data_IF_565639143365
#
_entry.id   IF_565639143365
#
_cell.length_a   1.000
_cell.length_b   1.000
_cell.length_c   1.000
_cell.angle_alpha   90.00
_cell.angle_beta   90.00
_cell.angle_gamma   90.00
#
_symmetry.space_group_name_H-M   'P 1'
#
loop_
_entity.id
_entity.type
_entity.pdbx_description
1 polymer ?
#
# COMPACT_ATOMS: atom_id res chain seq x y z
N UNK A 1 -11.95 35.71 11.76
CA UNK A 1 -12.43 35.40 10.01
C UNK A 1 -12.12 35.80 9.07
N UNK A 2 -10.51 35.13 8.33
CA UNK A 2 -10.67 35.59 7.66
C UNK A 2 -10.54 34.47 6.03
N UNK A 3 -11.30 35.08 5.41
CA UNK A 3 -11.68 34.06 4.08
C UNK A 3 -10.84 34.18 3.36
N UNK A 4 -10.31 33.07 3.26
CA UNK A 4 -8.72 33.16 2.03
C UNK A 4 -9.87 32.48 0.79
N UNK A 5 -9.75 34.12 -0.01
CA UNK A 5 -10.45 33.72 -1.74
C UNK A 5 -9.23 33.24 -2.42
N UNK A 6 -9.84 31.76 -2.56
CA UNK A 6 -9.05 31.45 -3.83
C UNK A 6 -8.96 32.03 -4.96
N UNK A 7 -8.79 32.88 -5.34
CA UNK A 7 -8.14 33.39 -6.67
C UNK A 7 -8.20 32.48 -7.67
N UNK A 8 -9.10 31.39 -8.75
CA UNK A 8 -8.88 31.35 -10.30
C UNK A 8 -8.23 31.76 -10.84
N UNK A 9 -7.53 32.13 -11.24
CA UNK A 9 -6.86 32.37 -12.08
C UNK A 9 -7.44 31.51 -13.68
N UNK A 10 -7.64 32.76 -14.21
CA UNK A 10 -8.52 31.79 -15.69
C UNK A 10 -7.55 31.56 -17.00
N UNK A 11 -7.55 30.27 -16.94
CA UNK A 11 -7.04 29.66 -18.13
C UNK A 11 -5.52 28.76 -18.17
N UNK A 12 -5.37 28.05 -16.92
CA UNK A 12 -4.77 26.84 -17.43
C UNK A 12 -5.08 25.92 -17.97
N UNK A 13 -5.22 25.30 -19.10
CA UNK A 13 -5.59 24.42 -19.62
C UNK A 13 -4.44 23.06 -19.22
N UNK A 14 -5.18 22.25 -18.07
CA UNK A 14 -4.18 21.10 -18.03
C UNK A 14 -4.88 20.16 -18.84
N UNK A 15 -3.70 19.60 -19.23
CA UNK A 15 -3.49 18.44 -20.41
C UNK A 15 -4.29 17.16 -19.47
N UNK A 16 -4.63 16.81 -20.31
CA UNK A 16 -5.44 15.20 -20.22
C UNK A 16 -4.42 14.77 -19.67
N UNK A 17 -4.57 13.51 -18.57
CA UNK A 17 -3.44 13.12 -18.04
C UNK A 17 -3.96 11.20 -17.99
N UNK A 18 -3.44 10.68 -17.72
CA UNK A 18 -3.58 9.50 -18.19
C UNK A 18 -3.05 9.02 -16.88
N UNK A 19 -3.45 7.47 -16.32
CA UNK A 19 -3.11 6.80 -14.74
C UNK A 19 -2.63 5.40 -15.69
N UNK A 20 -1.27 5.27 -14.85
CA UNK A 20 -0.88 3.84 -15.23
C UNK A 20 -0.50 3.18 -13.80
N UNK A 21 -1.48 2.52 -13.58
CA UNK A 21 -1.35 2.14 -12.01
C UNK A 21 -0.56 0.42 -12.51
N UNK A 22 0.75 0.25 -11.43
CA UNK A 22 1.34 -0.73 -11.42
C UNK A 22 0.95 -1.97 -10.66
N UNK A 23 0.09 -2.72 -11.02
CA UNK A 23 -0.71 -3.76 -9.95
C UNK A 23 0.11 -5.49 -10.22
N UNK A 24 1.54 -5.02 -10.11
CA UNK A 24 2.25 -6.40 -10.30
C UNK A 24 3.16 -6.81 -8.94
N UNK A 25 3.54 -7.97 -8.90
CA UNK A 25 4.50 -8.11 -7.57
C UNK A 25 3.98 -9.26 -6.91
N UNK A 26 4.57 -10.13 -6.36
CA UNK A 26 4.37 -11.27 -5.40
C UNK A 26 4.10 -10.96 -3.68
N UNK A 27 4.05 -9.80 -3.55
CA UNK A 27 3.19 -9.43 -2.54
C UNK A 27 4.33 -9.90 -1.50
N UNK A 28 5.60 -10.59 -1.12
CA UNK A 28 5.98 -11.09 -0.16
C UNK A 28 6.49 -10.52 1.30
N UNK A 29 6.94 -9.64 0.86
CA UNK A 29 7.15 -8.17 2.36
C UNK A 29 6.24 -8.00 3.12
N UNK A 30 4.66 -7.93 2.27
CA UNK A 30 3.20 -7.93 2.85
C UNK A 30 2.67 -9.08 3.30
N UNK A 31 3.11 -9.71 3.31
CA UNK A 31 2.99 -11.27 4.29
C UNK A 31 2.49 -10.90 5.48
N UNK A 32 2.06 -11.23 6.47
CA UNK A 32 0.36 -12.52 5.95
C UNK A 32 -0.56 -11.38 5.32
N UNK A 33 -0.67 -10.17 5.09
CA UNK A 33 -1.97 -9.40 4.85
C UNK A 33 -2.02 -9.83 3.12
N UNK A 34 -0.89 -10.55 2.72
CA UNK A 34 -1.41 -10.98 0.61
C UNK A 34 -1.33 -12.38 0.60
N UNK A 35 -1.99 -12.91 2.09
CA UNK A 35 -2.42 -14.21 2.00
C UNK A 35 -3.77 -14.70 2.86
N UNK A 36 -4.31 -15.14 2.15
CA UNK A 36 -5.69 -15.81 2.58
C UNK A 36 -5.56 -17.66 2.99
N UNK A 37 -6.68 -17.84 3.63
CA UNK A 37 -6.41 -19.45 3.88
C UNK A 37 -6.61 -19.89 3.02
N UNK A 38 -5.84 -21.39 2.62
CA UNK A 38 -5.36 -22.60 1.57
C UNK A 38 -4.42 -21.99 1.08
N UNK A 39 -3.81 -21.30 1.34
CA UNK A 39 -2.57 -20.45 0.83
C UNK A 39 -3.06 -19.63 -0.62
N UNK A 40 -4.03 -19.15 -0.90
CA UNK A 40 -4.47 -18.26 -1.81
C UNK A 40 -3.53 -16.73 -1.81
N UNK A 41 -2.96 -16.17 -2.83
CA UNK A 41 -2.70 -15.37 -2.63
C UNK A 41 -2.84 -14.07 -2.91
N UNK A 42 -3.38 -12.67 -2.28
CA UNK A 42 -4.06 -11.60 -2.41
C UNK A 42 -3.01 -10.65 -3.20
N UNK A 43 -3.63 -10.02 -3.99
CA UNK A 43 -2.76 -9.00 -4.63
C UNK A 43 -2.39 -7.37 -3.87
N UNK A 44 -1.51 -7.07 -3.88
CA UNK A 44 -1.27 -6.04 -3.25
C UNK A 44 -2.68 -4.82 -3.07
N UNK A 45 -2.45 -4.73 -4.41
CA UNK A 45 -4.07 -3.68 -5.07
C UNK A 45 -5.37 -4.00 -4.30
N UNK A 46 -5.42 -5.65 -4.32
CA UNK A 46 -6.61 -5.66 -3.60
C UNK A 46 -6.62 -5.96 -1.98
N UNK A 47 -5.64 -5.58 -0.99
CA UNK A 47 -5.41 -5.67 0.12
C UNK A 47 -6.62 -4.38 0.48
N UNK A 48 -7.32 -4.83 1.71
CA UNK A 48 -8.36 -4.18 2.44
C UNK A 48 -7.83 -3.23 2.83
N UNK A 49 -8.34 -1.83 3.22
CA UNK A 49 -7.71 -0.52 3.79
C UNK A 49 -8.84 0.02 4.19
N UNK A 50 -9.17 0.49 4.78
CA UNK A 50 -10.39 0.91 5.29
C UNK A 50 -11.63 0.23 4.66
N UNK A 51 -11.87 -0.54 4.90
CA UNK A 51 -13.15 -1.44 4.16
C UNK A 51 -13.14 -1.29 2.57
N UNK A 52 -12.21 -1.30 1.99
CA UNK A 52 -12.28 -1.31 0.48
C UNK A 52 -11.10 -1.50 0.08
N UNK A 53 -10.61 -2.17 -0.91
CA UNK A 53 -9.24 -2.31 -1.65
C UNK A 53 -8.75 -1.66 -1.73
N UNK A 54 -7.41 -1.48 -1.65
CA UNK A 54 -6.07 -0.10 -1.53
C UNK A 54 -6.60 -0.02 -2.99
N UNK A 55 -6.26 -0.08 -4.27
CA UNK A 55 -7.03 0.57 -5.19
C UNK A 55 -7.94 1.10 -5.77
N UNK A 56 -9.12 1.23 -4.95
CA UNK A 56 -9.99 1.80 -5.21
C UNK A 56 -9.74 3.14 -4.49
N UNK A 57 -8.95 3.03 -2.80
CA UNK A 57 -8.54 4.61 -2.99
C UNK A 57 -7.58 5.55 -3.76
N UNK A 58 -7.13 4.78 -4.69
CA UNK A 58 -5.74 5.93 -5.22
C UNK A 58 -6.72 6.13 -6.50
N UNK A 59 -7.35 5.26 -7.28
CA UNK A 59 -8.72 5.71 -8.45
C UNK A 59 -9.03 7.05 -7.61
N UNK A 60 -9.78 6.85 -6.90
CA UNK A 60 -10.60 7.86 -6.21
C UNK A 60 -9.79 8.80 -6.06
N UNK A 61 -8.91 8.99 -4.91
CA UNK A 61 -8.36 10.03 -5.23
C UNK A 61 -7.59 10.72 -5.89
N UNK A 62 -7.11 9.83 -7.32
CA UNK A 62 -6.50 11.04 -8.82
C UNK A 62 -7.34 11.10 -9.55
N UNK A 63 -8.82 10.71 -9.70
CA UNK A 63 -10.14 10.82 -10.12
C UNK A 63 -10.31 12.12 -9.45
N UNK A 64 -10.43 12.55 -8.48
CA UNK A 64 -10.80 13.85 -7.64
C UNK A 64 -10.17 14.49 -7.95
N UNK A 65 -8.87 14.44 -8.41
CA UNK A 65 -7.75 15.67 -8.69
C UNK A 65 -7.82 15.69 -10.44
N UNK A 66 -8.54 15.28 -11.04
CA UNK A 66 -9.42 15.21 -12.43
C UNK A 66 -8.61 14.23 -13.51
N UNK A 67 -8.02 13.05 -13.07
CA UNK A 67 -7.66 11.40 -13.67
C UNK A 67 -8.91 10.75 -13.94
N UNK A 68 -9.52 10.52 -15.17
CA UNK A 68 -10.73 10.36 -15.85
C UNK A 68 -10.01 8.67 -16.29
N UNK A 69 -8.57 8.35 -17.31
CA UNK A 69 -8.38 7.37 -17.46
C UNK A 69 -7.55 6.59 -16.97
N UNK A 70 -7.60 5.01 -16.59
CA UNK A 70 -6.93 4.58 -15.86
C UNK A 70 -6.03 3.34 -16.58
N UNK A 71 -4.85 2.86 -16.21
CA UNK A 71 -4.77 1.58 -17.45
C UNK A 71 -3.55 0.75 -16.36
N UNK A 72 -4.13 -0.54 -16.04
CA UNK A 72 -3.80 -0.99 -15.05
C UNK A 72 -2.74 -2.57 -15.87
N UNK A 73 -1.78 -2.21 -15.51
CA UNK A 73 -0.68 -3.04 -15.67
C UNK A 73 -0.55 -4.60 -14.46
N UNK A 74 -1.84 -5.24 -14.84
CA UNK A 74 -1.18 -6.69 -13.65
C UNK A 74 -0.67 -7.64 -14.47
N UNK A 75 0.26 -7.78 -13.33
CA UNK A 75 1.10 -9.39 -13.72
C UNK A 75 0.45 -10.44 -13.19
N UNK A 76 0.46 -11.34 -13.65
CA UNK A 76 -0.08 -12.91 -13.02
C UNK A 76 -1.52 -13.02 -12.91
N UNK A 77 -2.27 -14.23 -13.51
CA UNK A 77 -3.73 -14.38 -14.07
C UNK A 77 -4.60 -13.82 -12.23
N UNK A 78 -4.28 -14.51 -11.55
CA UNK A 78 -5.04 -13.94 -10.52
C UNK A 78 -4.76 -12.09 -9.56
N UNK A 79 -3.84 -11.74 -9.76
CA UNK A 79 -3.83 -10.63 -9.59
C UNK A 79 -4.66 -9.67 -10.27
N UNK A 80 -4.19 -10.49 -11.95
CA UNK A 80 -5.14 -9.30 -12.31
C UNK A 80 -7.12 -9.53 -12.18
N UNK A 81 -6.97 -10.72 -12.02
CA UNK A 81 -8.45 -10.87 -11.61
C UNK A 81 -9.03 -10.46 -10.27
N UNK A 82 -7.72 -10.06 -9.31
CA UNK A 82 -9.11 -9.53 -8.01
C UNK A 82 -8.41 -7.58 -7.94
N UNK A 83 -7.46 -7.76 -9.03
CA UNK A 83 -7.60 -5.67 -9.26
C UNK A 83 -8.95 -5.73 -10.33
N UNK A 84 -9.58 -6.47 -11.24
CA UNK A 84 -10.35 -6.41 -12.27
C UNK A 84 -12.00 -6.74 -11.53
N UNK A 85 -11.97 -7.25 -10.36
CA UNK A 85 -13.48 -7.18 -9.56
C UNK A 85 -13.39 -6.13 -8.73
N UNK A 86 -11.97 -5.54 -7.78
CA UNK A 86 -12.41 -3.99 -7.39
C UNK A 86 -12.15 -3.16 -8.01
N UNK A 87 -11.82 -3.01 -9.65
CA UNK A 87 -12.26 -1.82 -10.39
C UNK A 87 -13.40 -1.60 -11.65
N UNK A 88 -13.52 -3.58 -11.89
CA UNK A 88 -14.33 -3.54 -13.07
C UNK A 88 -13.81 -2.81 -14.43
N UNK A 89 -14.45 -1.79 -15.07
CA UNK A 89 -14.15 -1.20 -15.94
C UNK A 89 -14.11 0.59 -15.72
N UNK A 90 -14.33 0.66 -14.27
CA UNK A 90 -14.07 1.86 -13.74
C UNK A 90 -15.97 2.56 -13.37
N UNK A 91 -16.81 2.06 -14.29
CA UNK A 91 -18.05 2.48 -14.05
C UNK A 91 -18.88 2.95 -12.93
N UNK A 92 -18.30 2.16 -12.12
CA UNK A 92 -18.61 2.65 -10.65
C UNK A 92 -18.01 3.29 -9.67
N UNK A 93 -16.54 3.51 -10.37
CA UNK A 93 -16.18 5.28 -9.91
C UNK A 93 -16.09 6.16 -10.57
N UNK A 94 -16.83 6.39 -11.55
CA UNK A 94 -16.94 7.13 -12.57
C UNK A 94 -16.01 7.73 -13.77
N UNK A 95 -14.68 6.71 -13.36
CA UNK A 95 -13.61 6.50 -14.95
C UNK A 95 -13.43 5.46 -15.83
N UNK A 96 -12.78 5.66 -16.78
CA UNK A 96 -12.51 4.50 -17.71
C UNK A 96 -11.22 3.95 -17.20
N UNK A 97 -11.15 2.19 -16.95
CA UNK A 97 -10.29 1.04 -16.66
C UNK A 97 -10.24 0.33 -17.64
N UNK A 98 -8.79 0.39 -17.82
CA UNK A 98 -8.47 -0.70 -19.26
C UNK A 98 -7.10 -1.66 -18.65
N UNK A 99 -6.92 -2.61 -19.11
CA UNK A 99 -6.32 -3.61 -18.90
C UNK A 99 -5.47 -3.95 -19.53
N UNK A 100 -3.67 -4.05 -19.04
CA UNK A 100 -2.91 -4.70 -19.99
C UNK A 100 -2.95 -6.25 -20.62
N UNK A 101 -2.86 -6.41 -21.60
CA UNK A 101 -3.04 -7.96 -22.17
C UNK A 101 -2.09 -9.08 -21.54
N UNK A 102 -2.85 -9.91 -21.38
CA UNK A 102 -2.66 -11.39 -20.44
C UNK A 102 -1.19 -11.61 -20.87
N UNK A 103 -0.73 -11.54 -22.18
CA UNK A 103 0.27 -12.23 -22.87
C UNK A 103 1.62 -11.84 -22.30
N UNK A 104 2.17 -10.70 -21.51
CA UNK A 104 3.06 -10.68 -21.25
C UNK A 104 3.04 -11.24 -19.51
N UNK A 105 1.79 -11.80 -18.80
CA UNK A 105 1.91 -12.07 -17.59
C UNK A 105 2.52 -13.39 -17.07
N UNK A 106 3.55 -13.89 -18.11
CA UNK A 106 4.08 -15.42 -17.64
C UNK A 106 5.35 -14.81 -16.78
N UNK A 107 6.14 -13.63 -17.00
CA UNK A 107 7.66 -13.10 -16.72
C UNK A 107 7.14 -12.08 -15.96
N UNK A 108 7.93 -11.39 -14.79
CA UNK A 108 7.93 -9.93 -14.13
C UNK A 108 9.22 -9.39 -15.07
N UNK A 109 8.61 -8.93 -15.81
CA UNK A 109 9.79 -7.71 -16.84
C UNK A 109 10.28 -6.92 -16.41
N UNK A 110 9.74 -6.35 -15.07
CA UNK A 110 10.23 -5.10 -14.11
C UNK A 110 8.93 -3.79 -14.67
N UNK A 111 8.68 -3.02 -13.44
CA UNK A 111 8.13 -2.14 -13.37
C UNK A 111 8.30 -0.93 -14.33
N UNK A 112 9.07 -0.64 -14.88
CA UNK A 112 9.68 0.05 -16.37
C UNK A 112 9.13 -0.60 -17.37
N UNK A 113 9.36 -1.82 -17.22
CA UNK A 113 8.86 -2.58 -18.98
C UNK A 113 7.43 -2.81 -19.10
N UNK A 114 6.78 -3.08 -17.70
CA UNK A 114 5.47 -3.03 -17.64
C UNK A 114 4.60 -1.61 -17.94
N UNK A 115 5.17 -0.24 -17.60
CA UNK A 115 4.91 1.30 -18.02
C UNK A 115 5.27 1.11 -19.64
N UNK A 116 6.05 0.62 -20.26
CA UNK A 116 6.58 0.80 -21.85
C UNK A 116 5.14 -0.19 -22.35
N UNK A 117 4.89 -1.04 -22.31
CA UNK A 117 3.94 -2.13 -22.93
C UNK A 117 2.96 -1.29 -22.86
N UNK A 118 2.46 -0.91 -21.20
CA UNK A 118 0.97 0.37 -21.51
C UNK A 118 1.15 1.38 -22.29
N UNK A 119 2.02 2.07 -22.38
CA UNK A 119 2.12 3.38 -23.02
C UNK A 119 1.93 2.59 -24.73
N UNK A 120 2.99 1.71 -25.03
CA UNK A 120 2.79 1.32 -26.80
C UNK A 120 1.37 0.53 -27.01
N UNK A 121 0.35 -0.32 -25.82
CA UNK A 121 -0.57 -1.13 -26.76
C UNK A 121 -1.91 -0.24 -26.40
N UNK A 122 -1.37 0.71 -25.34
CA UNK A 122 -2.79 1.78 -25.30
C UNK A 122 -2.53 3.08 -26.44
N UNK A 123 -1.39 3.24 -26.99
CA UNK A 123 -0.88 4.03 -27.96
C UNK A 123 -0.91 5.44 -27.14
N UNK A 124 -0.76 5.42 -25.89
CA UNK A 124 -0.70 6.67 -25.34
C UNK A 124 0.51 7.82 -25.82
N UNK A 125 0.44 9.20 -25.91
CA UNK A 125 0.84 9.82 -26.44
C UNK A 125 1.06 11.03 -25.60
N UNK A 126 0.40 11.59 -24.86
CA UNK A 126 0.09 12.69 -24.15
C UNK A 126 1.50 12.41 -22.44
N UNK A 127 1.11 12.68 -21.35
CA UNK A 127 1.47 12.57 -20.00
C UNK A 127 0.86 11.36 -19.56
N UNK A 128 1.24 10.75 -18.77
CA UNK A 128 0.49 9.69 -18.08
C UNK A 128 1.52 9.85 -16.36
N UNK A 129 0.25 9.35 -15.36
CA UNK A 129 0.90 9.29 -13.99
C UNK A 129 0.97 7.85 -13.71
N UNK A 130 2.13 7.33 -13.82
CA UNK A 130 2.69 6.18 -12.67
C UNK A 130 2.68 5.65 -11.62
N UNK A 131 2.16 4.85 -11.05
CA UNK A 131 2.34 5.06 -9.54
C UNK A 131 2.07 2.93 -9.47
N UNK A 132 2.99 2.73 -8.27
CA UNK A 132 2.28 1.24 -7.81
C UNK A 132 1.30 1.18 -6.39
N UNK A 133 0.65 0.03 -6.88
CA UNK A 133 -0.25 -0.01 -5.82
C UNK A 133 -0.46 -0.45 -4.62
N UNK A 134 0.50 -0.02 -3.90
CA UNK A 134 0.78 -0.78 -2.58
C UNK A 134 1.20 0.43 -1.86
N UNK A 135 0.94 1.36 -2.07
CA UNK A 135 1.67 3.25 -1.56
C UNK A 135 -0.18 4.18 -1.55
N UNK A 136 -0.17 4.83 -0.66
CA UNK A 136 -0.74 5.86 -0.73
C UNK A 136 0.06 6.97 -0.62
N UNK A 137 -0.84 8.26 -1.25
CA UNK A 137 -0.23 9.30 -2.07
C UNK A 137 -0.94 10.76 -1.68
N UNK A 138 -0.49 11.97 -1.27
CA UNK A 138 -0.99 12.79 -0.94
C UNK A 138 -0.13 14.09 -1.71
N UNK A 139 -0.54 14.61 -2.34
CA UNK A 139 -0.30 15.31 -3.44
C UNK A 139 -0.87 16.42 -4.03
N UNK A 140 -0.50 17.27 -4.84
CA UNK A 140 -0.89 18.39 -5.13
C UNK A 140 -0.29 17.76 -7.10
N UNK A 141 -1.48 17.00 -7.86
CA UNK A 141 -1.19 16.47 -8.88
C UNK A 141 -1.01 17.86 -9.82
N UNK A 142 -1.58 18.81 -9.58
CA UNK A 142 -1.53 20.16 -10.47
C UNK A 142 -0.51 20.90 -10.62
N UNK A 143 0.06 20.69 -8.99
CA UNK A 143 1.37 21.56 -8.99
C UNK A 143 2.66 20.03 -9.76
N UNK A 144 2.35 19.01 -9.65
CA UNK A 144 3.48 17.55 -9.99
C UNK A 144 3.29 18.28 -11.72
N UNK A 145 1.91 18.44 -12.48
CA UNK A 145 2.29 18.45 -13.53
C UNK A 145 2.72 19.74 -14.05
N UNK A 146 2.46 21.08 -13.53
CA UNK A 146 2.91 22.63 -13.96
C UNK A 146 4.52 22.29 -13.29
N UNK A 147 5.11 21.86 -12.54
CA UNK A 147 6.96 21.37 -12.70
C UNK A 147 7.00 20.44 -13.48
N UNK A 148 6.40 19.25 -13.90
CA UNK A 148 7.03 18.95 -15.19
C UNK A 148 7.02 18.79 -16.42
N UNK A 149 5.93 19.92 -16.33
CA UNK A 149 5.95 20.51 -17.93
C UNK A 149 6.87 22.05 -17.87
N UNK A 150 7.31 22.81 -17.22
CA UNK A 150 7.95 23.84 -16.49
C UNK A 150 9.57 23.06 -17.01
N UNK A 151 9.91 21.99 -15.91
CA UNK A 151 11.13 21.42 -16.40
C UNK A 151 11.29 20.92 -17.33
N UNK A 152 10.70 20.69 -19.01
CA UNK A 152 11.05 20.02 -20.36
C UNK A 152 11.15 18.34 -19.79
N UNK A 153 10.96 17.54 -18.42
CA UNK A 153 11.73 16.44 -18.45
C UNK A 153 10.83 15.45 -19.14
N UNK A 154 11.34 14.02 -19.09
CA UNK A 154 11.20 12.84 -20.11
C UNK A 154 10.02 12.28 -18.31
N UNK A 155 10.62 12.50 -17.85
CA UNK A 155 10.06 11.74 -16.29
C UNK A 155 10.15 12.57 -15.08
N UNK A 156 9.61 12.95 -14.20
CA UNK A 156 9.66 13.81 -13.28
C UNK A 156 9.15 12.63 -11.75
N UNK A 157 10.31 12.59 -11.11
CA UNK A 157 10.05 11.89 -10.13
C UNK A 157 9.17 11.74 -8.76
N UNK A 158 8.24 11.47 -8.07
CA UNK A 158 7.58 12.01 -6.59
C UNK A 158 8.46 12.03 -6.09
N UNK A 159 9.11 13.13 -4.91
CA UNK A 159 10.08 13.08 -3.54
C UNK A 159 9.38 12.63 -2.77
N UNK A 160 9.76 12.11 -1.80
CA UNK A 160 9.88 12.35 -0.45
C UNK A 160 11.21 12.08 0.50
N UNK A 161 10.69 12.22 2.00
CA UNK A 161 11.86 12.08 2.67
C UNK A 161 11.57 11.46 3.77
N UNK A 162 12.70 10.40 4.06
CA UNK A 162 12.79 9.10 5.04
C UNK A 162 13.81 9.30 5.66
N UNK A 163 13.90 8.92 7.40
CA UNK A 163 15.26 8.32 8.06
C UNK A 163 16.21 7.79 7.20
N UNK A 164 17.67 7.94 7.28
CA UNK A 164 18.84 7.10 6.18
C UNK A 164 18.21 5.39 7.02
N UNK A 165 17.96 5.39 8.58
CA UNK A 165 17.55 4.15 8.93
C UNK A 165 16.54 3.11 7.91
N UNK A 166 15.59 3.98 7.53
CA UNK A 166 14.60 3.42 6.60
C UNK A 166 14.87 3.12 4.76
N UNK A 167 15.66 3.91 4.42
CA UNK A 167 16.25 4.41 2.86
C UNK A 167 17.15 3.21 2.89
N UNK A 168 18.40 2.66 3.67
CA UNK A 168 19.20 2.05 3.44
C UNK A 168 18.89 0.33 3.00
N UNK A 169 19.18 -0.23 1.87
CA UNK A 169 18.34 -1.18 0.99
C UNK A 169 17.16 -1.45 0.41
N UNK A 170 16.25 -0.58 0.93
CA UNK A 170 14.80 -0.43 0.85
C UNK A 170 14.25 0.41 -0.16
N UNK A 171 14.71 1.92 -0.03
CA UNK A 171 14.25 3.01 -1.53
C UNK A 171 15.64 2.93 -2.40
N UNK A 172 15.11 4.10 -3.65
CA UNK A 172 15.93 4.53 -4.24
C UNK A 172 16.42 6.06 -3.58
N UNK A 173 17.42 6.57 -3.62
CA UNK A 173 17.78 7.97 -3.24
C UNK A 173 18.22 8.49 -4.25
N UNK A 174 18.47 10.05 -4.41
CA UNK A 174 18.00 11.18 -5.66
C UNK A 174 19.53 12.11 -5.35
N UNK A 175 19.81 12.66 -5.80
CA UNK A 175 20.50 13.59 -5.47
C UNK A 175 20.40 14.92 -6.80
N UNK A 176 19.58 16.35 -6.36
CA UNK A 176 18.93 17.30 -7.33
C UNK A 176 19.44 18.48 -7.17
N UNK A 177 19.59 19.33 -8.31
CA UNK A 177 19.95 20.46 -8.00
C UNK A 177 19.24 21.50 -7.64
N UNK A 178 19.30 22.68 -7.63
CA UNK A 178 18.01 23.69 -6.76
C UNK A 178 17.22 24.30 -7.70
N UNK A 179 16.93 23.46 -8.77
CA UNK A 179 15.86 23.51 -10.12
C UNK A 179 15.23 22.25 -10.03
N UNK A 180 15.77 21.18 -9.05
CA UNK A 180 15.07 20.16 -8.76
C UNK A 180 15.56 18.94 -9.85
N UNK A 181 15.97 19.19 -10.88
CA UNK A 181 16.41 18.31 -11.85
C UNK A 181 17.90 17.27 -11.23
N UNK A 182 17.49 15.92 -11.70
CA UNK A 182 17.96 14.92 -10.97
C UNK A 182 19.48 15.04 -11.64
N UNK A 183 20.40 14.67 -10.97
CA UNK A 183 21.99 14.63 -11.31
C UNK A 183 22.37 13.35 -11.32
N UNK A 184 22.02 12.45 -9.63
CA UNK A 184 22.61 11.14 -9.50
C UNK A 184 20.88 10.32 -9.12
N UNK A 185 21.34 9.42 -9.49
CA UNK A 185 20.25 8.44 -8.58
C UNK A 185 20.72 6.92 -8.33
N UNK A 186 20.65 6.48 -6.78
CA UNK A 186 21.23 5.44 -6.51
C UNK A 186 20.21 4.56 -5.97
N UNK A 187 19.83 3.33 -6.67
CA UNK A 187 19.01 2.15 -6.35
C UNK A 187 19.12 1.51 -4.87
N UNK A 188 18.44 1.54 -3.70
CA UNK A 188 19.05 0.66 -2.32
C UNK A 188 20.28 1.00 -1.82
N UNK A 189 20.46 2.11 -1.86
CA UNK A 189 22.25 2.03 -1.01
C UNK A 189 22.46 1.65 -0.06
N UNK A 190 23.42 1.57 0.10
CA UNK A 190 24.01 1.28 1.44
C UNK A 190 23.90 2.22 2.70
N UNK A 191 24.10 2.19 4.42
CA UNK A 191 24.20 3.28 5.21
C UNK A 191 25.20 3.80 4.89
N UNK A 192 26.35 3.32 4.77
CA UNK A 192 28.05 4.02 4.25
C UNK A 192 27.50 5.31 3.13
N UNK A 193 27.03 5.10 2.03
CA UNK A 193 26.48 5.84 1.06
C UNK A 193 25.18 6.74 1.54
N UNK A 194 24.74 6.55 2.00
CA UNK A 194 23.72 7.64 2.89
C UNK A 194 24.47 8.61 3.47
N UNK A 195 24.91 8.10 4.55
CA UNK A 195 26.31 8.83 5.11
C UNK A 195 27.05 9.84 4.42
N UNK A 196 27.53 9.52 3.60
CA UNK A 196 28.56 10.33 2.33
C UNK A 196 27.83 11.14 2.15
N UNK A 197 26.48 11.12 1.55
CA UNK A 197 25.58 11.95 0.57
C UNK A 197 24.26 12.51 1.28
N UNK A 198 23.83 12.52 2.42
CA UNK A 198 22.87 12.98 2.94
C UNK A 198 23.34 14.22 3.94
N UNK A 199 22.69 15.12 3.60
CA UNK A 199 23.03 16.75 4.30
C UNK A 199 22.41 16.84 5.59
N UNK A 200 20.92 15.55 5.30
CA UNK A 200 20.36 15.56 6.70
C UNK A 200 19.76 14.16 7.16
N UNK A 201 20.52 13.16 7.51
CA UNK A 201 20.07 11.66 8.10
C UNK A 201 19.05 11.60 8.51
N UNK A 202 18.27 12.61 9.31
CA UNK A 202 17.01 12.16 9.55
C UNK A 202 15.57 12.67 7.90
N UNK A 203 16.27 13.16 6.67
CA UNK A 203 15.53 13.94 6.07
C UNK A 203 16.25 13.41 4.64
N UNK A 204 16.66 11.81 4.17
CA UNK A 204 16.99 11.43 3.17
C UNK A 204 16.12 11.99 2.14
N UNK A 205 16.00 11.73 0.81
CA UNK A 205 15.49 12.10 -0.17
C UNK A 205 14.89 11.18 -1.11
N UNK A 206 14.10 10.23 -0.89
CA UNK A 206 13.62 9.28 -1.39
C UNK A 206 12.67 9.03 -2.92
N UNK A 207 12.84 8.03 -3.42
CA UNK A 207 11.89 8.06 -4.44
C UNK A 207 10.62 7.54 -4.42
N UNK A 208 9.17 8.15 -4.45
CA UNK A 208 8.26 7.61 -3.85
C UNK A 208 7.76 6.84 -4.47
N UNK A 209 8.21 6.29 -5.96
CA UNK A 209 7.75 5.06 -6.94
C UNK A 209 6.43 5.43 -7.67
N UNK A 210 5.95 6.91 -7.61
CA UNK A 210 5.43 7.64 -8.41
C UNK A 210 6.47 8.80 -9.13
N UNK A 211 5.67 8.71 -11.04
CA UNK A 211 5.77 9.63 -11.65
C UNK A 211 5.09 9.65 -12.58
N UNK A 212 5.16 10.95 -12.94
CA UNK A 212 4.64 12.07 -14.28
C UNK A 212 5.71 11.92 -15.42
N UNK A 213 5.33 11.09 -16.40
CA UNK A 213 5.83 10.80 -17.77
C UNK A 213 5.34 11.53 -19.25
N UNK A 214 6.45 11.84 -19.77
CA UNK A 214 6.02 12.23 -20.97
C UNK A 214 5.79 10.69 -21.92
N UNK A 215 4.95 9.89 -22.17
CA UNK A 215 4.60 8.99 -22.99
C UNK A 215 5.13 8.94 -24.43
N UNK A 216 5.15 9.95 -25.40
CA UNK A 216 5.63 10.15 -26.73
C UNK A 216 7.26 10.09 -26.81
N UNK A 217 7.71 10.83 -25.73
CA UNK A 217 9.41 10.77 -25.44
C UNK A 217 10.10 9.37 -25.13
N UNK A 218 9.73 9.09 -24.17
CA UNK A 218 9.66 7.66 -23.09
C UNK A 218 9.60 6.46 -24.26
N UNK A 219 8.76 6.77 -24.72
CA UNK A 219 8.48 5.90 -26.58
C UNK A 219 9.39 5.81 -26.85
N UNK A 220 9.63 7.06 -27.85
CA UNK A 220 10.92 7.04 -28.38
C UNK A 220 12.61 6.63 -27.90
N UNK A 221 12.65 6.53 -26.83
CA UNK A 221 13.81 5.98 -26.27
C UNK A 221 13.71 4.65 -26.06
N UNK A 222 12.71 4.15 -25.81
CA UNK A 222 12.36 2.63 -25.56
C UNK A 222 12.17 1.97 -27.35
N UNK A 223 12.80 2.83 -27.98
CA UNK A 223 12.89 1.62 -29.19
C UNK A 223 14.33 1.93 -30.12
N UNK A 224 15.35 2.59 -28.94
CA UNK A 224 16.88 2.74 -28.97
C UNK A 224 17.36 1.18 -28.86
N UNK A 225 18.25 0.79 -29.47
CA UNK A 225 19.04 -0.44 -28.93
C UNK A 225 19.17 -0.73 -28.29
N UNK A 226 20.30 0.44 -27.43
CA UNK A 226 20.08 0.54 -25.59
C UNK A 226 19.38 0.53 -24.72
N UNK A 227 18.38 0.82 -24.88
CA UNK A 227 17.38 0.71 -23.88
C UNK A 227 16.36 -0.35 -24.26
N UNK A 228 16.40 -1.15 -25.52
CA UNK A 228 15.93 -2.20 -25.65
C UNK A 228 16.39 -3.58 -25.45
N UNK A 229 17.90 -3.23 -25.85
CA UNK A 229 18.72 -4.30 -24.87
C UNK A 229 18.76 -4.35 -23.12
N UNK A 230 18.60 -3.67 -22.58
CA UNK A 230 18.12 -3.63 -21.02
C UNK A 230 16.95 -3.81 -20.72
N UNK A 231 15.99 -3.53 -21.93
CA UNK A 231 14.33 -4.40 -21.67
C UNK A 231 14.54 -6.04 -21.42
N UNK A 232 15.19 -6.55 -22.47
CA UNK A 232 15.78 -7.80 -22.60
C UNK A 232 15.76 -8.62 -21.42
N UNK A 233 16.65 -8.09 -20.38
CA UNK A 233 17.00 -8.26 -19.42
C UNK A 233 16.04 -8.43 -17.57
N UNK A 234 14.88 -7.35 -18.13
CA UNK A 234 13.88 -6.93 -17.28
C UNK A 234 14.43 -5.59 -16.91
N UNK A 235 13.11 -5.05 -16.73
CA UNK A 235 13.03 -2.93 -16.76
C UNK A 235 12.45 -2.84 -15.66
N UNK A 236 13.26 -2.48 -14.29
CA UNK A 236 12.97 -1.76 -13.25
C UNK A 236 13.11 -0.25 -13.49
N UNK A 237 11.89 0.66 -12.72
CA UNK A 237 12.46 1.89 -12.89
C UNK A 237 13.37 2.49 -12.09
N UNK A 238 13.41 2.04 -10.50
CA UNK A 238 14.55 2.49 -9.68
C UNK A 238 15.68 1.39 -10.01
N UNK A 239 15.86 0.28 -10.34
CA UNK A 239 17.15 -0.20 -10.94
C UNK A 239 17.60 -0.25 -11.97
N UNK A 240 17.19 0.13 -12.92
CA UNK A 240 17.00 0.05 -14.43
C UNK A 240 16.97 1.66 -15.38
N UNK A 241 15.46 2.19 -15.40
CA UNK A 241 15.09 2.99 -16.49
C UNK A 241 15.71 4.06 -15.49
N UNK A 242 15.57 4.73 -14.41
CA UNK A 242 16.02 6.25 -13.77
C UNK A 242 17.60 6.19 -14.09
N UNK A 243 18.18 5.05 -13.18
CA UNK A 243 19.88 5.36 -13.36
C UNK A 243 20.31 5.55 -15.28
N UNK A 244 19.17 4.93 -16.06
CA UNK A 244 19.57 4.81 -17.48
C UNK A 244 19.58 6.26 -18.24
N UNK A 245 18.59 6.71 -17.65
CA UNK A 245 18.23 7.66 -18.67
C UNK A 245 18.96 9.09 -17.61
N UNK A 246 19.76 9.23 -16.12
CA UNK A 246 20.28 10.69 -15.70
C UNK A 246 21.56 10.36 -16.08
N UNK A 247 22.10 8.91 -16.32
CA UNK A 247 23.33 8.44 -16.73
C UNK A 247 23.84 9.17 -18.27
N UNK A 248 22.61 9.02 -19.15
CA UNK A 248 22.52 9.22 -20.70
C UNK A 248 22.39 10.96 -20.88
N UNK A 249 21.83 11.25 -19.98
CA UNK A 249 21.80 13.45 -19.33
C UNK A 249 20.14 13.49 -20.31
N UNK A 250 19.78 12.62 -20.48
CA UNK A 250 18.13 13.08 -20.24
C UNK A 250 17.76 13.30 -18.99
N UNK A 251 16.84 14.64 -19.59
CA UNK A 251 16.44 15.52 -18.21
C UNK A 251 14.94 14.75 -17.92
N UNK A 252 15.18 14.41 -16.26
CA UNK A 252 14.87 13.76 -15.31
C UNK A 252 14.68 14.55 -14.20
N UNK A 253 13.37 15.08 -13.83
CA UNK A 253 13.33 16.18 -12.56
C UNK A 253 12.42 15.19 -10.70
N UNK A 254 12.43 16.06 -10.12
CA UNK A 254 11.53 15.83 -9.06
C UNK A 254 10.53 16.55 -8.60
N UNK A 255 9.85 16.39 -8.22
CA UNK A 255 8.82 17.43 -7.40
C UNK A 255 8.25 16.29 -6.19
N UNK A 256 8.32 17.26 -4.88
CA UNK A 256 7.62 17.26 -3.83
C UNK A 256 6.59 16.65 -4.05
N UNK A 257 6.15 15.52 -2.93
CA UNK A 257 4.59 14.92 -2.39
C UNK A 257 4.80 15.23 -1.09
N UNK A 258 3.68 15.68 -0.84
CA UNK A 258 3.11 16.42 0.39
C UNK A 258 3.16 14.70 1.23
N UNK A 259 2.41 13.74 0.97
CA UNK A 259 3.12 12.38 2.10
C UNK A 259 2.93 11.04 0.84
N UNK A 260 3.59 10.09 1.62
CA UNK A 260 3.68 8.83 0.97
C UNK A 260 3.50 7.80 2.19
N UNK A 261 2.54 6.76 2.00
CA UNK A 261 2.36 5.72 2.66
C UNK A 261 2.91 4.23 2.71
N UNK A 262 3.90 4.05 2.46
CA UNK A 262 3.51 2.64 2.15
C UNK A 262 3.31 1.04 2.83
N UNK A 263 2.58 0.77 2.13
CA UNK A 263 1.52 -0.73 2.40
C UNK A 263 2.33 -1.81 1.98
N UNK A 264 3.38 -1.92 1.68
CA UNK A 264 4.38 -3.34 1.33
C UNK A 264 4.54 -3.87 2.61
N UNK A 265 4.37 -3.87 3.18
CA UNK A 265 4.66 -4.74 5.03
C UNK A 265 3.60 -3.80 5.75
N UNK A 266 3.90 -5.50 7.01
CA UNK A 266 2.47 -5.33 7.91
C UNK A 266 2.70 -3.66 8.76
N UNK A 267 3.94 -3.38 8.68
CA UNK A 267 4.24 -1.93 9.88
C UNK A 267 3.61 -1.13 9.28
N UNK A 268 3.92 -0.81 7.85
CA UNK A 268 4.07 0.59 6.85
C UNK A 268 2.74 0.73 6.50
N UNK A 269 1.71 -1.03 6.69
CA UNK A 269 0.16 -0.89 7.07
C UNK A 269 -0.39 -0.17 8.10
N UNK A 270 0.05 -0.62 9.05
CA UNK A 270 -0.98 -0.06 10.54
C UNK A 270 -0.49 1.43 10.40
N UNK A 271 1.28 2.10 10.33
CA UNK A 271 1.29 3.24 10.47
C UNK A 271 0.51 4.07 9.46
N UNK A 272 0.37 3.96 7.97
CA UNK A 272 -0.68 4.57 7.01
C UNK A 272 -1.51 4.66 7.30
N UNK A 273 -2.25 3.57 8.23
CA UNK A 273 -3.82 3.23 8.27
C UNK A 273 -4.08 4.41 9.76
N UNK A 274 -3.45 4.34 10.59
CA UNK A 274 -3.44 5.47 11.69
C UNK A 274 -3.14 6.30 11.44
N UNK A 275 -2.38 6.92 10.35
CA UNK A 275 -1.90 8.47 9.81
C UNK A 275 -3.28 8.97 9.12
N UNK A 276 -3.85 8.04 8.35
CA UNK A 276 -5.07 8.12 7.51
C UNK A 276 -6.17 8.49 8.01
N UNK A 277 -6.71 7.33 9.56
CA UNK A 277 -7.36 7.70 10.49
C UNK A 277 -7.61 9.33 11.30
N UNK A 278 -6.11 9.71 11.72
CA UNK A 278 -6.03 10.83 11.57
C UNK A 278 -5.84 11.71 10.90
N UNK A 279 -6.03 11.95 9.76
CA UNK A 279 -6.37 12.75 8.61
C UNK A 279 -5.49 13.53 8.48
N UNK A 280 -4.68 12.50 8.22
CA UNK A 280 -2.84 12.77 7.07
C UNK A 280 -3.04 12.83 6.00
N UNK A 281 -4.37 12.10 5.30
CA UNK A 281 -4.63 11.89 3.46
C UNK A 281 -5.61 12.57 3.01
N UNK A 282 -5.72 13.31 3.38
CA UNK A 282 -6.96 14.67 2.97
C UNK A 282 -7.78 14.37 1.63
N UNK A 283 -6.68 13.72 0.46
CA UNK A 283 -7.03 12.89 -0.29
C UNK A 283 -8.34 12.27 -0.66
N UNK A 284 -8.50 11.19 0.96
CA UNK A 284 -8.86 10.36 0.63
C UNK A 284 -10.30 10.56 1.13
N UNK A 285 -10.63 11.33 1.52
CA UNK A 285 -11.75 12.56 2.28
C UNK A 285 -12.71 11.38 3.35
N UNK A 286 -12.21 11.10 4.36
CA UNK A 286 -12.49 10.40 5.09
C UNK A 286 -12.88 11.65 6.14
N UNK A 287 -14.44 10.72 6.67
CA UNK A 287 -15.11 11.60 7.70
C UNK A 287 -14.49 12.13 8.86
N UNK A 288 -14.63 13.07 9.33
CA UNK A 288 -13.87 13.33 10.78
C UNK A 288 -14.89 12.89 11.71
N UNK A 289 -14.11 11.89 12.65
CA UNK A 289 -14.51 11.69 13.99
C UNK A 289 -14.59 9.89 14.18
N UNK A 290 -15.35 9.53 14.83
CA UNK A 290 -15.34 7.68 14.46
C UNK A 290 -16.15 7.82 13.67
N UNK A 291 -15.93 6.55 12.75
CA UNK A 291 -16.76 6.15 11.44
C UNK A 291 -17.20 5.05 12.17
N UNK A 292 -18.92 4.36 12.09
CA UNK A 292 -19.49 3.35 12.70
C UNK A 292 -20.68 3.06 11.66
N UNK A 293 -20.70 1.37 11.08
CA UNK A 293 -21.66 1.51 10.48
C UNK A 293 -23.18 1.72 10.84
N UNK A 294 -24.07 2.10 10.40
CA UNK A 294 -25.46 1.90 11.24
C UNK A 294 -25.81 0.57 11.60
N UNK A 295 -25.60 -0.47 10.51
CA UNK A 295 -25.70 -1.55 11.21
C UNK A 295 -25.44 -2.71 12.55
N UNK A 296 -23.81 -1.94 13.11
CA UNK A 296 -23.29 -2.18 14.19
C UNK A 296 -24.06 -1.51 15.36
N UNK A 297 -24.53 0.04 14.84
CA UNK A 297 -24.90 0.56 15.68
C UNK A 297 -26.02 0.13 16.25
N UNK A 298 -27.22 -0.81 15.42
CA UNK A 298 -28.20 -1.06 15.92
C UNK A 298 -27.71 -2.36 16.53
N UNK A 299 -26.62 -3.28 16.25
CA UNK A 299 -26.43 -4.54 16.92
C UNK A 299 -26.89 -4.85 18.25
N UNK A 300 -27.51 -5.65 18.76
CA UNK A 300 -27.38 -5.64 20.22
C UNK A 300 -26.48 -7.06 20.40
N UNK A 301 -25.49 -6.84 21.55
CA UNK A 301 -24.83 -7.79 22.21
C UNK A 301 -25.09 -8.72 22.73
N UNK A 302 -24.88 -10.19 22.30
CA UNK A 302 -25.51 -11.52 23.27
C UNK A 302 -25.49 -11.09 24.96
N UNK A 303 -24.39 -10.24 25.85
CA UNK A 303 -23.92 -10.49 27.39
C UNK A 303 -24.99 -9.31 27.64
N UNK A 304 -24.78 -7.89 26.63
CA UNK A 304 -25.73 -6.78 27.35
C UNK A 304 -27.32 -6.85 27.35
N UNK A 305 -27.17 -7.19 25.90
CA UNK A 305 -28.64 -7.03 25.31
C UNK A 305 -28.84 -5.70 25.10
N UNK A 306 -28.02 -4.91 25.38
CA UNK A 306 -28.16 -3.59 24.57
C UNK A 306 -27.50 -2.94 23.11
N UNK A 307 -28.05 -2.16 22.26
CA UNK A 307 -27.06 -2.16 21.18
C UNK A 307 -26.09 -1.22 20.98
N UNK A 308 -25.03 -1.11 20.55
CA UNK A 308 -23.91 0.03 19.92
C UNK A 308 -24.50 0.97 20.44
N UNK A 309 -25.36 1.78 20.17
CA UNK A 309 -26.07 2.71 20.40
C UNK A 309 -26.25 3.12 21.77
N UNK A 310 -27.02 2.68 22.11
CA UNK A 310 -27.14 2.48 23.72
C UNK A 310 -26.17 2.35 24.64
N UNK A 311 -25.01 1.26 24.39
CA UNK A 311 -23.77 1.18 25.31
C UNK A 311 -22.57 2.51 25.26
N UNK A 312 -23.00 3.16 23.60
CA UNK A 312 -21.97 4.62 23.79
C UNK A 312 -22.91 5.53 24.23
N UNK A 313 -24.15 5.69 24.73
CA UNK A 313 -24.86 6.78 25.02
C UNK A 313 -24.49 6.68 26.61
N UNK A 314 -24.76 5.28 27.15
CA UNK A 314 -24.28 4.94 28.64
C UNK A 314 -23.15 5.00 29.14
N UNK A 315 -21.65 5.19 28.10
CA UNK A 315 -20.90 5.60 28.18
C UNK A 315 -20.06 4.09 28.66
N UNK A 316 -20.88 2.61 28.48
CA UNK A 316 -20.33 1.28 28.68
C UNK A 316 -18.91 0.98 27.75
N UNK A 317 -19.41 1.56 26.45
CA UNK A 317 -17.81 1.99 25.58
C UNK A 317 -17.15 2.81 24.98
N UNK A 318 -16.14 3.25 24.44
CA UNK A 318 -15.62 4.42 24.50
C UNK A 318 -14.49 4.03 23.02
N UNK A 319 -15.39 4.69 22.18
CA UNK A 319 -14.61 4.57 20.47
C UNK A 319 -14.17 6.13 20.28
N UNK A 320 -12.79 6.04 20.29
CA UNK A 320 -11.90 7.59 20.12
C UNK A 320 -12.06 8.01 18.55
N UNK A 321 -12.05 9.22 17.93
CA UNK A 321 -11.65 9.58 16.63
C UNK A 321 -11.59 9.00 15.70
N UNK A 322 -10.02 8.67 15.96
CA UNK A 322 -9.94 7.39 14.67
C UNK A 322 -10.32 6.45 14.81
N UNK A 323 -11.13 6.05 15.27
CA UNK A 323 -12.00 4.56 15.06
C UNK A 323 -12.57 4.51 13.57
N UNK A 324 -12.43 3.09 13.13
CA UNK A 324 -13.30 2.75 11.71
C UNK A 324 -14.04 1.26 11.94
N UNK A 325 -14.96 1.29 11.87
CA UNK A 325 -15.93 0.33 12.23
C UNK A 325 -16.95 -0.23 11.61
N UNK A 326 -16.85 -1.14 10.64
CA UNK A 326 -17.40 -2.09 9.71
C UNK A 326 -18.92 -2.37 10.10
N UNK A 327 -19.87 -3.13 9.26
CA UNK A 327 -20.95 -3.65 9.44
C UNK A 327 -21.00 -4.49 10.17
N UNK A 328 -22.23 -5.20 10.96
CA UNK A 328 -22.71 -6.08 11.85
C UNK A 328 -21.54 -6.41 13.23
N UNK A 329 -20.71 -5.53 13.25
CA UNK A 329 -19.74 -5.61 14.36
C UNK A 329 -20.51 -5.56 15.88
N UNK A 330 -20.30 -7.06 16.52
CA UNK A 330 -20.21 -6.83 17.90
C UNK A 330 -19.09 -6.53 18.66
N UNK A 331 -19.68 -5.79 20.26
CA UNK A 331 -19.24 -4.80 20.53
C UNK A 331 -19.62 -4.44 22.36
N UNK A 332 -19.13 -5.81 22.81
CA UNK A 332 -19.11 -5.77 24.54
C UNK A 332 -18.77 -4.79 25.15
N UNK A 333 -19.16 -4.43 26.21
CA UNK A 333 -19.60 -3.39 27.30
C UNK A 333 -17.84 -3.45 27.85
N UNK A 334 -17.25 -2.13 28.28
CA UNK A 334 -15.57 -2.06 28.54
C UNK A 334 -14.91 -2.14 27.62
N UNK A 335 -15.35 -2.10 25.79
CA UNK A 335 -14.41 -2.16 25.18
C UNK A 335 -14.24 -0.54 24.75
N UNK A 336 -12.84 -0.60 24.74
CA UNK A 336 -11.91 0.84 24.18
C UNK A 336 -11.03 0.38 22.71
N UNK A 337 -11.52 1.36 21.97
CA UNK A 337 -10.88 1.44 20.67
C UNK A 337 -10.43 3.36 20.20
N UNK A 338 -9.35 3.28 19.90
CA UNK A 338 -8.30 4.40 19.74
C UNK A 338 -7.62 4.39 18.42
N UNK A 339 -7.60 4.92 16.91
CA UNK A 339 -7.06 4.93 16.02
C UNK A 339 -7.15 3.66 15.43
N UNK A 340 -8.15 2.80 15.03
CA UNK A 340 -8.24 1.29 14.86
C UNK A 340 -9.37 1.35 13.88
N UNK A 341 -9.24 0.10 13.31
CA UNK A 341 -10.12 0.27 11.85
C UNK A 341 -10.38 -1.69 12.33
N UNK A 342 -12.44 -1.77 12.25
CA UNK A 342 -12.57 -3.16 12.83
C UNK A 342 -13.21 -3.77 11.19
N UNK A 343 -12.85 -4.32 11.03
CA UNK A 343 -13.78 -4.97 9.31
C UNK A 343 -15.07 -5.06 9.95
N UNK A 344 -16.19 -5.76 8.39
CA UNK A 344 -17.24 -6.31 8.86
C UNK A 344 -17.50 -7.78 9.92
N UNK A 345 -18.47 -8.16 10.60
CA UNK A 345 -18.58 -9.24 11.21
C UNK A 345 -17.77 -9.53 12.54
N UNK A 346 -16.72 -8.67 12.84
CA UNK A 346 -16.02 -8.61 13.87
C UNK A 346 -16.83 -8.51 15.61
N UNK A 347 -16.22 -9.33 16.14
CA UNK A 347 -16.75 -9.50 17.64
C UNK A 347 -15.51 -9.28 18.45
N UNK A 348 -15.60 -8.01 19.11
CA UNK A 348 -14.92 -7.66 20.37
C UNK A 348 -15.85 -7.78 21.76
N UNK A 349 -14.93 -8.45 22.36
CA UNK A 349 -15.71 -9.46 23.36
C UNK A 349 -15.59 -8.00 25.05
N UNK A 350 -16.12 -8.48 25.97
CA UNK A 350 -16.08 -7.08 26.80
C UNK A 350 -14.93 -7.16 27.75
N UNK A 351 -14.73 -5.80 27.62
CA UNK A 351 -13.44 -5.09 28.46
C UNK A 351 -12.40 -5.29 27.65
N UNK A 352 -11.79 -5.71 26.39
CA UNK A 352 -10.98 -5.73 25.36
C UNK A 352 -10.55 -3.78 25.07
N UNK A 353 -9.10 -4.00 24.75
CA UNK A 353 -8.56 -2.34 24.18
C UNK A 353 -7.93 -3.29 23.05
N UNK A 354 -8.05 -1.91 21.68
CA UNK A 354 -7.66 -1.75 20.48
C UNK A 354 -7.20 -0.51 20.19
N UNK A 355 -5.29 -0.27 20.22
CA UNK A 355 -5.27 0.76 19.90
C UNK A 355 -4.10 0.64 18.59
N UNK A 356 -4.38 1.55 17.77
CA UNK A 356 -4.05 1.55 16.33
C UNK A 356 -3.33 0.07 15.55
N UNK A 357 -4.71 -0.67 15.70
CA UNK A 357 -5.01 -2.17 15.39
C UNK A 357 -5.97 -2.09 13.91
N UNK A 358 -5.40 -3.16 13.05
CA UNK A 358 -6.27 -3.64 11.87
C UNK A 358 -6.86 -4.77 12.49
N UNK A 359 -8.15 -4.85 12.83
CA UNK A 359 -8.91 -6.19 12.82
C UNK A 359 -9.61 -6.63 11.66
N UNK A 360 -9.55 -7.26 11.03
CA UNK A 360 -10.44 -7.79 9.98
C UNK A 360 -11.06 -8.48 9.73
N UNK A 361 -12.57 -8.41 8.76
CA UNK A 361 -13.69 -8.74 8.64
C UNK A 361 -13.44 -10.23 9.65
N UNK A 362 -14.55 -10.77 10.47
CA UNK A 362 -14.93 -11.79 11.21
C UNK A 362 -13.51 -12.11 12.24
N UNK A 363 -13.06 -11.18 12.31
CA UNK A 363 -12.06 -11.71 13.81
C UNK A 363 -12.82 -11.67 15.03
N UNK A 364 -12.09 -12.24 16.12
CA UNK A 364 -12.60 -12.31 17.31
C UNK A 364 -11.64 -12.15 18.58
N UNK A 365 -12.20 -11.28 19.09
CA UNK A 365 -11.10 -10.84 20.00
C UNK A 365 -11.34 -11.04 21.87
N UNK A 366 -10.94 -12.12 21.91
CA UNK A 366 -11.38 -11.96 23.28
C UNK A 366 -11.51 -11.23 24.20
N UNK A 367 -12.26 -11.57 25.69
CA UNK A 367 -12.35 -10.39 27.06
C UNK A 367 -11.00 -10.35 27.60
N UNK A 368 -11.23 -9.01 27.82
CA UNK A 368 -9.66 -8.21 28.28
C UNK A 368 -8.96 -8.41 27.82
N UNK A 369 -8.58 -8.65 26.25
CA UNK A 369 -7.60 -9.06 25.65
C UNK A 369 -7.42 -7.49 25.08
N UNK A 370 -5.67 -7.33 25.44
CA UNK A 370 -4.90 -6.01 24.72
C UNK A 370 -4.07 -6.13 23.58
N UNK A 371 -4.40 -4.75 22.66
CA UNK A 371 -4.08 -5.35 21.25
C UNK A 371 -3.25 -4.03 21.11
N UNK A 372 -2.15 -3.62 20.55
CA UNK A 372 -1.70 -2.13 20.14
C UNK A 372 -0.73 -2.50 19.08
N UNK A 373 -1.08 -1.35 17.86
CA UNK A 373 0.33 -1.46 16.74
C UNK A 373 -0.19 -3.40 16.23
N UNK A 374 -0.98 -4.08 16.14
CA UNK A 374 -1.37 -4.75 15.96
C UNK A 374 -2.39 -5.09 14.47
N UNK A 375 -2.01 -6.24 13.30
CA UNK A 375 -2.68 -6.58 12.37
C UNK A 375 -3.43 -7.96 12.86
N UNK A 376 -4.83 -7.94 12.73
CA UNK A 376 -5.68 -9.19 13.48
C UNK A 376 -6.27 -9.43 12.13
N UNK A 377 -5.77 -10.63 11.06
CA UNK A 377 -6.38 -10.96 9.98
C UNK A 377 -7.98 -12.11 9.83
N UNK A 378 -8.56 -11.75 8.77
CA UNK A 378 -9.64 -12.33 8.75
C UNK A 378 -9.93 -13.61 9.70
N UNK A 379 -11.10 -13.37 10.11
CA UNK A 379 -11.37 -15.00 10.35
C UNK A 379 -10.44 -15.12 12.52
N UNK A 380 -9.39 -14.32 12.46
CA UNK A 380 -8.80 -14.53 13.10
C UNK A 380 -9.08 -14.85 14.99
N UNK A 381 -8.87 -15.50 15.78
CA UNK A 381 -9.05 -15.78 17.14
C UNK A 381 -8.02 -15.53 18.13
N UNK A 382 -8.00 -14.06 18.90
CA UNK A 382 -7.19 -14.19 20.12
C UNK A 382 -8.17 -14.30 21.27
N UNK A 383 -8.02 -15.68 21.66
CA UNK A 383 -8.02 -16.29 22.85
C UNK A 383 -8.08 -14.82 24.19
N UNK A 384 -8.89 -15.02 25.03
CA UNK A 384 -8.34 -13.99 26.20
C UNK A 384 -9.44 -14.59 27.40
N UNK A 385 -9.16 -14.38 28.55
CA UNK A 385 -9.80 -14.33 29.94
C UNK A 385 -9.32 -13.13 30.78
N UNK A 386 -10.76 -12.26 31.46
CA UNK A 386 -10.00 -11.45 32.48
C UNK A 386 -8.92 -12.11 33.30
N UNK A 387 -8.77 -13.54 33.76
CA UNK A 387 -7.88 -13.94 34.57
C UNK A 387 -6.63 -14.18 33.50
N UNK A 388 -6.40 -14.18 32.34
CA UNK A 388 -5.36 -14.74 31.64
C UNK A 388 -5.33 -14.05 30.23
N UNK A 389 -5.37 -12.47 30.22
CA UNK A 389 -5.63 -11.63 29.13
C UNK A 389 -4.37 -12.03 28.17
N UNK A 390 -4.71 -11.64 26.71
CA UNK A 390 -3.98 -11.94 25.64
C UNK A 390 -3.49 -10.41 26.05
N UNK A 391 -1.80 -10.34 25.31
CA UNK A 391 -1.62 -9.06 24.79
C UNK A 391 -0.55 -9.72 23.74
N UNK A 392 -1.26 -8.15 22.91
CA UNK A 392 -0.58 -8.49 21.14
C UNK A 392 0.21 -7.04 20.70
N UNK A 393 1.33 -7.10 20.33
CA UNK A 393 2.36 -5.33 20.38
C UNK A 393 3.10 -5.55 19.35
N UNK A 394 3.63 -4.64 19.30
CA UNK A 394 4.99 -4.53 18.29
C UNK A 394 5.21 -4.93 17.18
N UNK A 395 4.07 -4.12 15.85
CA UNK A 395 3.61 -4.72 14.65
C UNK A 395 3.10 -6.01 14.55
N UNK A 396 2.82 -7.04 15.32
CA UNK A 396 2.16 -8.27 15.46
C UNK A 396 1.68 -8.20 14.21
N UNK A 397 1.42 -9.38 13.35
CA UNK A 397 1.06 -9.83 12.17
C UNK A 397 0.30 -10.88 12.31
N UNK A 398 -0.69 -10.94 12.15
CA UNK A 398 -1.86 -12.15 12.39
C UNK A 398 -2.22 -12.42 11.31
N UNK A 399 -1.97 -13.58 10.53
CA UNK A 399 -2.51 -14.41 9.16
C UNK A 399 -3.85 -14.47 9.49
N UNK A 400 -4.73 -14.74 8.62
CA UNK A 400 -5.96 -15.28 8.04
C UNK A 400 -5.97 -16.73 9.21
N UNK A 401 -7.21 -16.87 9.63
CA UNK A 401 -7.63 -18.08 10.89
C UNK A 401 -6.73 -17.98 11.44
N UNK A 402 -5.60 -17.07 11.62
CA UNK A 402 -4.60 -17.31 13.23
C UNK A 402 -5.40 -17.65 14.50
N UNK A 403 -4.58 -18.35 15.59
CA UNK A 403 -5.16 -18.72 16.88
C UNK A 403 -4.11 -18.27 17.69
N UNK A 404 -4.72 -17.63 18.42
CA UNK A 404 -3.96 -16.48 19.45
C UNK A 404 -4.03 -17.52 20.84
N UNK A 405 -3.47 -18.24 21.37
CA UNK A 405 -4.30 -19.22 23.01
C UNK A 405 -4.29 -17.64 23.81
N UNK A 406 -5.08 -18.50 24.80
CA UNK A 406 -5.36 -17.18 26.09
C UNK A 406 -3.43 -17.17 27.58
N UNK A 407 -3.64 -16.05 27.25
CA UNK A 407 -2.55 -15.88 28.42
C UNK A 407 -1.58 -15.26 26.95
N UNK A 408 -1.22 -15.55 26.24
CA UNK A 408 -0.11 -15.35 25.20
C UNK A 408 0.08 -14.03 25.27
N UNK A 409 1.65 -13.83 24.99
CA UNK A 409 2.38 -12.41 24.59
C UNK A 409 2.73 -12.04 23.63
N UNK A 410 2.63 -11.45 21.90
CA UNK A 410 3.14 -11.30 21.16
C UNK A 410 3.56 -10.18 21.26
N UNK A 411 4.97 -10.03 20.64
CA UNK A 411 5.39 -8.17 19.87
C UNK A 411 6.25 -8.50 19.41
N UNK A 412 6.21 -7.95 17.91
CA UNK A 412 6.80 -8.42 16.96
C UNK A 412 6.66 -9.65 15.81
N UNK A 413 5.57 -10.35 16.59
CA UNK A 413 5.81 -11.41 15.68
C UNK A 413 4.59 -11.79 14.25
N UNK A 414 5.07 -12.19 13.39
CA UNK A 414 4.43 -12.99 12.02
C UNK A 414 3.95 -14.11 11.79
N UNK A 415 2.58 -14.12 12.42
CA UNK A 415 2.13 -15.32 11.86
C UNK A 415 1.11 -15.32 10.48
N UNK A 416 1.91 -16.79 10.35
CA UNK A 416 0.82 -16.92 8.74
C UNK A 416 -0.35 -17.86 9.14
N UNK A 417 -1.29 -17.66 7.37
CA UNK A 417 -2.23 -17.89 8.01
C UNK A 417 -2.75 -19.88 8.05
N UNK A 418 -3.82 -19.88 9.45
CA UNK A 418 -3.96 -21.17 10.30
C UNK A 418 -3.31 -21.64 11.31
N UNK A 419 -2.22 -20.79 11.30
CA UNK A 419 -0.52 -21.06 12.76
C UNK A 419 -1.42 -20.58 13.82
N UNK A 420 -0.81 -21.52 14.99
CA UNK A 420 -1.34 -20.84 16.28
C UNK A 420 0.15 -20.00 16.49
N UNK A 421 -0.23 -19.00 17.40
CA UNK A 421 1.14 -18.25 17.86
C UNK A 421 1.04 -17.73 19.57
N UNK A 422 1.47 -18.75 19.42
CA UNK A 422 1.34 -18.85 21.36
C UNK A 422 3.19 -17.92 21.74
N UNK A 423 3.81 -17.58 21.10
CA UNK A 423 4.77 -16.54 21.58
C UNK A 423 6.30 -17.61 21.80
N UNK A 424 6.02 -18.60 21.38
CA UNK A 424 7.16 -19.69 21.70
C UNK A 424 7.88 -19.83 20.20
N UNK A 425 7.63 -19.09 19.16
CA UNK A 425 8.76 -18.97 18.00
C UNK A 425 9.13 -17.41 18.27
N UNK A 426 10.51 -17.29 17.47
CA UNK A 426 10.81 -15.88 17.38
C UNK A 426 10.71 -16.15 15.62
N UNK A 427 10.24 -14.51 15.31
CA UNK A 427 9.97 -14.67 13.86
C UNK A 427 11.03 -15.04 13.07
N UNK A 428 10.64 -16.49 12.03
CA UNK A 428 12.30 -17.05 11.16
C UNK A 428 12.00 -15.38 10.78
N UNK A 429 12.99 -14.48 10.18
CA UNK A 429 13.55 -13.80 9.31
C UNK A 429 13.42 -14.17 8.04
N UNK A 430 13.04 -14.21 7.28
CA UNK A 430 12.80 -14.79 5.73
C UNK A 430 13.99 -15.13 4.90
N UNK A 431 14.27 -16.07 5.30
CA UNK A 431 15.63 -16.98 3.96
C UNK A 431 14.60 -17.66 3.26
N UNK A 432 14.10 -17.32 2.14
CA UNK A 432 13.27 -18.46 1.37
C UNK A 432 14.93 -18.52 0.50
N UNK A 433 15.21 -19.75 1.36
CA UNK A 433 16.41 -20.39 0.27
C UNK A 433 15.34 -20.95 -0.95
N UNK A 434 16.33 -20.61 -1.95
CA UNK A 434 15.88 -21.51 -3.35
C UNK A 434 15.72 -23.34 -2.76
N UNK A 435 15.11 -24.15 -2.63
CA UNK A 435 15.36 -24.94 -2.80
C UNK A 435 15.42 -25.41 -4.46
N UNK A 436 16.94 -26.04 -4.84
CA UNK A 436 17.46 -26.64 -6.25
C UNK A 436 16.73 -27.43 -6.28
N UNK A 437 15.83 -27.76 -7.74
CA UNK A 437 15.16 -29.17 -7.73
C UNK A 437 16.50 -30.56 -8.20
N UNK A 438 16.65 -31.25 -7.36
CA UNK A 438 17.80 -32.02 -8.01
C UNK A 438 17.70 -32.41 -9.54
N UNK A 439 18.80 -31.89 -10.57
CA UNK A 439 18.74 -32.55 -11.74
C UNK A 439 19.00 -33.79 -11.54
N UNK A 440 17.88 -35.15 -12.56
CA UNK A 440 18.32 -36.12 -12.97
C UNK A 440 19.30 -36.22 -14.09
N UNK A 441 20.65 -37.07 -13.11
CA UNK A 441 22.02 -37.12 -14.53
C UNK A 441 21.00 -38.69 -14.83
N UNK A 442 20.48 -38.45 -15.88
CA UNK A 442 20.63 -39.90 -16.90
C UNK A 442 21.92 -40.58 -17.41
N UNK A 443 22.23 -41.32 -16.39
CA UNK A 443 23.13 -42.41 -17.30
C UNK A 443 22.77 -43.28 -17.99
N UNK A 444 23.39 -42.87 -19.30
CA UNK A 444 23.57 -44.26 -20.65
C UNK A 444 23.99 -45.28 -20.23
N UNK A 445 23.30 -46.44 -20.52
CA UNK A 445 24.07 -48.07 -21.00
C UNK A 445 23.34 -48.13 -22.01
N UNK A 446 24.03 -49.02 -23.44
CA UNK A 446 23.67 -49.22 -24.27
C UNK A 446 23.22 -50.92 -24.22
N UNK A 447 21.99 -51.27 -24.76
CA UNK A 447 22.88 -52.23 -26.02
C UNK A 447 21.52 -51.94 -27.10
#
# INVERSE_FOLDING_TARGET
MVRMIHRTVPGDFMPSISAIALAGGRGLRARPLTLEGSGHIRSKAAVPFLGRPLVEWLVAAFRDQGVTSFHVAANGRENRYQVKEALGYGERLGVSVRYSRPRTDRHNTGSGQATLGVIEEHGLRGHALVFPTDSLFELDLAGLVRDHLASGAVVTVGLAHRPAAEVAGTYGTLIADGAGRIERFIEKPSMRTIEALAADPDRVPINAGLYLVDCARLRRLAATDELAALARRGLDWGGDLLPWLVSRGHPVSCSPLDKVGDLGNPRGYLLTMAEALAGGYPSLRLPRGPVIHPASLARRDEVSGLTLAEKLAAGLVHIGPGAWIGRDVEIGPGVVLRDSYVGDEADLHPWCRLERVACMDGAIIGPGARLSDAYVGVMARVESSPERPAVVSGFTALGHEVRVPEGSRLSGVIAFPGQTADGTRPAAAGSAGERQSPTSSGSSTRS
#
